data_IF_202945879089
#
_entry.id   IF_202945879089
#
_cell.length_a   1.000
_cell.length_b   1.000
_cell.length_c   1.000
_cell.angle_alpha   90.00
_cell.angle_beta   90.00
_cell.angle_gamma   90.00
#
_symmetry.space_group_name_H-M   'P 1'
#
loop_
_entity.id
_entity.type
_entity.pdbx_description
1 polymer ?
#
# COMPACT_ATOMS: atom_id res chain seq x y z
N UNK A 1 3.88 -8.65 -23.73
CA UNK A 1 4.07 -9.20 -22.48
C UNK A 1 2.72 -8.78 -22.05
N UNK A 2 1.10 -9.10 -21.84
CA UNK A 2 0.06 -8.36 -20.96
C UNK A 2 0.55 -7.44 -20.02
N UNK A 3 -0.34 -6.18 -19.64
CA UNK A 3 -0.18 -5.24 -18.90
C UNK A 3 -0.34 -5.89 -16.95
N UNK A 4 -1.04 -7.48 -16.91
CA UNK A 4 -1.20 -7.89 -16.02
C UNK A 4 -0.13 -8.44 -15.82
N UNK A 5 0.95 -9.30 -16.38
CA UNK A 5 2.03 -10.00 -15.75
C UNK A 5 2.88 -8.90 -15.37
N UNK A 6 3.17 -7.56 -16.22
CA UNK A 6 4.05 -6.34 -15.40
C UNK A 6 3.70 -6.32 -14.00
N UNK A 7 2.44 -6.18 -13.90
CA UNK A 7 1.95 -5.08 -12.83
C UNK A 7 2.25 -6.38 -11.74
N UNK A 8 1.98 -8.01 -11.87
CA UNK A 8 2.77 -8.62 -10.53
C UNK A 8 3.90 -8.49 -10.51
N UNK A 9 4.27 -8.47 -11.29
CA UNK A 9 6.18 -8.64 -11.19
C UNK A 9 6.42 -7.23 -10.68
N UNK A 10 6.27 -6.22 -11.14
CA UNK A 10 6.13 -4.58 -10.21
C UNK A 10 5.97 -5.19 -8.78
N UNK A 11 4.81 -5.57 -7.97
CA UNK A 11 4.29 -5.11 -7.00
C UNK A 11 4.90 -6.56 -6.44
N UNK A 12 5.53 -7.90 -6.75
CA UNK A 12 6.16 -8.33 -6.20
C UNK A 12 8.23 -7.83 -5.92
N UNK A 13 7.96 -7.08 -6.72
CA UNK A 13 9.73 -6.41 -6.33
C UNK A 13 9.06 -5.51 -5.46
N UNK A 14 7.73 -4.52 -5.50
CA UNK A 14 7.92 -3.48 -4.53
C UNK A 14 7.58 -4.48 -2.83
N UNK A 15 7.14 -5.47 -2.98
CA UNK A 15 7.01 -6.25 -1.81
C UNK A 15 8.31 -6.79 -1.00
N UNK A 16 9.28 -7.25 -1.87
CA UNK A 16 10.55 -7.50 -1.74
C UNK A 16 11.50 -6.58 -1.14
N UNK A 17 11.16 -5.27 -1.54
CA UNK A 17 12.23 -4.08 -1.04
C UNK A 17 11.44 -4.04 0.17
N UNK A 18 10.39 -4.08 0.31
CA UNK A 18 9.76 -3.57 1.46
C UNK A 18 9.76 -4.37 2.67
N UNK A 19 10.06 -5.95 2.39
CA UNK A 19 10.43 -7.11 3.35
C UNK A 19 11.87 -6.81 3.77
N UNK A 20 12.63 -6.24 2.82
CA UNK A 20 14.05 -5.89 3.48
C UNK A 20 14.52 -4.64 4.41
N UNK A 21 13.65 -3.40 3.64
CA UNK A 21 13.56 -2.65 4.68
C UNK A 21 12.88 -2.62 5.84
N UNK A 22 12.12 -3.36 6.38
CA UNK A 22 11.26 -4.25 7.37
C UNK A 22 12.51 -4.98 8.26
N UNK A 23 13.14 -5.90 7.86
CA UNK A 23 14.36 -6.32 8.05
C UNK A 23 15.53 -6.02 8.79
N UNK A 24 16.03 -4.76 7.68
CA UNK A 24 16.89 -4.00 8.24
C UNK A 24 16.52 -2.87 9.38
N UNK A 25 15.29 -2.46 9.64
CA UNK A 25 14.70 -1.73 10.54
C UNK A 25 14.46 -2.48 12.42
N UNK A 26 14.50 -3.23 11.53
CA UNK A 26 14.11 -4.87 12.98
C UNK A 26 15.20 -4.45 14.03
N UNK A 27 16.42 -4.47 13.75
CA UNK A 27 17.33 -4.46 14.72
C UNK A 27 17.07 -3.57 15.97
N UNK A 28 16.92 -2.69 15.67
CA UNK A 28 16.50 -1.54 17.15
C UNK A 28 15.38 -0.98 16.99
N UNK A 29 14.36 -1.21 16.51
CA UNK A 29 12.86 -0.22 16.32
C UNK A 29 12.26 -1.02 17.30
N UNK A 30 11.51 0.22 18.02
CA UNK A 30 10.54 -0.31 19.22
C UNK A 30 9.06 -0.73 18.89
N UNK A 31 8.69 -2.05 19.73
CA UNK A 31 7.75 -2.60 19.31
C UNK A 31 6.45 -1.94 18.82
N UNK A 32 6.41 -0.81 19.49
CA UNK A 32 5.23 -0.04 18.86
C UNK A 32 5.41 0.18 17.83
N UNK A 33 6.22 0.74 16.87
CA UNK A 33 6.39 0.84 15.59
C UNK A 33 6.39 -0.33 15.06
N UNK A 34 6.89 -1.60 15.44
CA UNK A 34 7.19 -2.57 14.24
C UNK A 34 5.95 -3.13 14.24
N UNK A 35 4.96 -3.06 15.19
CA UNK A 35 3.42 -3.80 14.60
C UNK A 35 2.66 -2.78 13.83
N UNK A 36 2.68 -1.18 14.15
CA UNK A 36 2.79 -0.17 13.12
C UNK A 36 2.87 -0.43 11.71
N UNK A 37 4.02 -0.45 11.43
CA UNK A 37 4.23 -1.77 10.19
C UNK A 37 3.97 -2.64 9.55
N UNK A 38 3.97 -3.45 10.40
CA UNK A 38 3.06 -4.84 9.87
C UNK A 38 2.15 -4.65 9.57
N UNK A 39 0.93 -3.92 10.56
CA UNK A 39 -0.36 -3.81 10.26
C UNK A 39 -0.26 -3.29 9.28
N UNK A 40 -0.26 -2.00 8.95
CA UNK A 40 -0.07 -0.84 7.47
C UNK A 40 0.73 -1.43 6.42
N UNK A 41 1.65 -2.30 6.38
CA UNK A 41 2.03 -3.67 5.52
C UNK A 41 0.46 -4.25 4.86
N UNK A 42 0.07 -5.41 6.21
CA UNK A 42 -0.80 -5.87 5.34
C UNK A 42 -1.89 -5.15 4.81
N UNK A 43 -2.83 -3.93 5.47
CA UNK A 43 -3.65 -3.38 4.92
C UNK A 43 -3.72 -2.94 3.45
N UNK A 44 -1.88 -2.23 3.41
CA UNK A 44 -1.70 -1.79 2.21
C UNK A 44 -1.86 -3.00 0.78
N UNK A 45 -1.33 -4.03 1.40
CA UNK A 45 -1.07 -5.04 0.36
C UNK A 45 -2.35 -5.72 -0.08
N UNK A 46 -3.34 -5.53 0.98
CA UNK A 46 -4.91 -6.39 0.68
C UNK A 46 -5.69 -4.80 -0.19
N UNK A 47 -5.45 -3.75 0.30
CA UNK A 47 -5.92 -3.01 -0.75
C UNK A 47 -5.74 -2.75 -2.34
N UNK A 48 -4.16 -3.20 -2.05
CA UNK A 48 -3.68 -3.57 -3.78
C UNK A 48 -4.55 -4.71 -4.03
N UNK A 49 -4.24 -5.74 -3.90
CA UNK A 49 -4.49 -6.80 -4.36
C UNK A 49 -6.69 -6.62 -5.24
N UNK A 50 -7.11 -6.57 -3.65
CA UNK A 50 -8.29 -5.75 -3.79
C UNK A 50 -8.88 -5.16 -5.23
N UNK A 51 -8.32 -3.92 -5.11
CA UNK A 51 -8.34 -3.02 -5.89
C UNK A 51 -8.04 -3.49 -7.44
N UNK A 52 -7.41 -3.49 -7.53
CA UNK A 52 -6.40 -4.76 -9.52
C UNK A 52 -7.53 -5.58 -9.16
N UNK A 53 -8.11 -6.71 -8.63
CA UNK A 53 -9.21 -7.33 -8.62
C UNK A 53 -10.91 -6.51 -9.38
N UNK A 54 -10.81 -5.75 -8.23
CA UNK A 54 -12.20 -4.65 -8.47
C UNK A 54 -11.92 -3.82 -10.13
N UNK A 55 -10.53 -3.50 -10.72
CA UNK A 55 -10.62 -3.01 -11.86
C UNK A 55 -10.69 -3.94 -12.88
N UNK A 56 -10.31 -4.92 -12.61
CA UNK A 56 -10.21 -5.96 -13.82
C UNK A 56 -11.59 -6.22 -14.31
N UNK A 57 -12.39 -6.55 -12.81
CA UNK A 57 -13.93 -7.05 -13.15
C UNK A 57 -14.32 -5.26 -13.85
N UNK A 58 -14.14 -4.45 -13.38
CA UNK A 58 -15.00 -2.82 -14.20
C UNK A 58 -14.68 -3.08 -15.28
N UNK A 59 -13.59 -3.21 -16.02
CA UNK A 59 -13.28 -2.80 -17.10
C UNK A 59 -13.92 -4.26 -18.09
N UNK A 60 -14.16 -5.42 -17.75
CA UNK A 60 -14.87 -6.18 -18.40
C UNK A 60 -16.60 -5.99 -18.17
N UNK A 61 -16.82 -5.88 -17.28
CA UNK A 61 -18.14 -5.19 -16.54
C UNK A 61 -18.14 -4.13 -15.90
N UNK A 62 -18.68 -2.68 -16.64
CA UNK A 62 -18.87 -1.24 -15.79
C UNK A 62 -20.14 -0.99 -15.46
N UNK A 63 -19.73 -0.83 -14.00
CA UNK A 63 -20.32 -0.99 -13.25
C UNK A 63 -20.59 0.51 -12.13
N UNK A 64 -21.92 1.88 -12.63
CA UNK A 64 -22.14 2.63 -12.21
C UNK A 64 -21.29 2.83 -10.40
N UNK A 65 -21.03 4.05 -10.47
CA UNK A 65 -20.49 4.29 -9.06
C UNK A 65 -19.37 3.72 -8.32
N UNK A 66 -18.74 2.16 -8.76
CA UNK A 66 -17.52 1.66 -8.68
C UNK A 66 -16.25 2.84 -8.97
N UNK A 67 -16.13 3.75 -9.28
CA UNK A 67 -15.07 4.72 -9.08
C UNK A 67 -15.12 5.74 -7.89
N UNK A 68 -16.45 6.03 -7.52
CA UNK A 68 -16.59 6.49 -6.64
C UNK A 68 -16.77 5.80 -5.12
N UNK A 69 -16.98 4.18 -5.31
CA UNK A 69 -16.04 3.49 -4.00
C UNK A 69 -15.37 3.35 -3.88
N UNK A 70 -14.17 3.19 -5.04
CA UNK A 70 -12.48 3.10 -4.72
C UNK A 70 -12.16 4.33 -4.58
N UNK A 71 -12.26 5.77 -4.71
CA UNK A 71 -12.15 6.64 -4.26
C UNK A 71 -12.60 6.46 -2.75
N UNK A 72 -13.25 6.28 -2.26
CA UNK A 72 -14.03 6.26 -0.78
C UNK A 72 -13.09 5.21 0.11
N UNK A 73 -12.75 4.05 -0.82
CA UNK A 73 -11.83 3.31 0.07
C UNK A 73 -10.60 3.66 -0.12
N UNK A 74 -9.70 4.56 -1.33
CA UNK A 74 -8.33 5.16 -1.05
C UNK A 74 -8.45 6.40 0.08
N UNK A 75 -9.43 7.43 0.43
CA UNK A 75 -9.54 7.92 1.57
C UNK A 75 -9.43 7.07 2.78
N UNK A 76 -10.24 6.03 3.16
CA UNK A 76 -9.73 5.18 4.20
C UNK A 76 -8.80 4.53 4.62
N UNK A 77 -7.79 4.51 2.73
CA UNK A 77 -6.47 3.49 3.51
C UNK A 77 -5.86 4.75 4.09
N UNK A 78 -5.86 5.67 3.73
CA UNK A 78 -4.62 7.00 3.47
C UNK A 78 -4.90 7.16 4.76
N UNK A 79 -5.81 7.59 5.30
CA UNK A 79 -6.18 7.70 7.17
C UNK A 79 -5.50 6.82 7.91
N UNK A 80 -5.55 5.50 7.64
CA UNK A 80 -5.46 4.41 8.07
C UNK A 80 -4.12 4.77 8.07
N UNK A 81 -2.87 4.88 7.00
CA UNK A 81 -1.42 5.19 6.77
C UNK A 81 -1.14 6.41 7.72
N UNK A 82 -2.19 7.32 7.74
CA UNK A 82 -1.48 8.79 8.63
C UNK A 82 -1.49 8.19 10.00
N UNK A 83 -2.59 7.65 10.31
CA UNK A 83 -2.48 7.21 11.65
C UNK A 83 -1.46 6.10 12.06
N UNK A 84 -0.58 5.23 11.12
CA UNK A 84 0.26 4.58 11.45
C UNK A 84 1.64 5.18 11.57
N UNK A 85 1.83 6.37 10.56
CA UNK A 85 3.19 6.91 10.64
C UNK A 85 2.67 8.21 11.95
N UNK A 86 1.63 8.17 12.58
CA UNK A 86 1.56 9.17 13.48
C UNK A 86 2.31 8.42 15.20
N UNK A 87 2.49 6.83 15.06
CA UNK A 87 2.97 6.42 16.04
C UNK A 87 4.95 6.28 16.07
N UNK A 88 4.92 6.54 14.98
CA UNK A 88 6.94 6.70 15.15
C UNK A 88 7.04 8.54 15.88
N UNK A 89 7.79 8.11 16.99
CA UNK A 89 8.40 9.07 17.90
C UNK A 89 9.41 10.13 16.72
N UNK A 90 9.89 9.22 15.53
CA UNK A 90 11.12 9.95 14.95
C UNK A 90 10.51 11.19 13.85
N UNK A 91 11.11 11.87 13.55
CA UNK A 91 10.05 12.90 12.55
C UNK A 91 10.97 11.84 10.89
N UNK A 92 11.87 11.49 10.89
CA UNK A 92 12.27 11.07 9.75
C UNK A 92 11.93 9.66 9.12
N UNK A 93 11.74 9.10 10.96
CA UNK A 93 11.06 7.52 10.29
C UNK A 93 9.72 7.67 9.30
N UNK A 94 8.97 8.35 10.33
CA UNK A 94 7.72 8.73 10.01
C UNK A 94 7.55 9.29 8.45
N UNK A 95 9.02 10.19 7.53
CA UNK A 95 8.70 10.29 6.75
C UNK A 95 9.15 9.52 5.68
N UNK A 96 9.95 8.32 5.65
CA UNK A 96 10.27 7.34 5.35
C UNK A 96 9.15 6.29 5.16
N UNK A 97 8.37 5.95 6.41
CA UNK A 97 7.24 5.03 6.13
C UNK A 97 5.92 5.81 5.51
N UNK A 98 5.52 7.10 5.09
CA UNK A 98 4.81 7.91 4.49
C UNK A 98 5.08 7.59 2.87
N UNK A 99 6.25 8.42 2.85
CA UNK A 99 7.03 7.95 1.43
C UNK A 99 6.75 6.41 1.05
N UNK A 100 7.01 5.74 1.29
CA UNK A 100 7.26 3.98 1.43
C UNK A 100 5.44 3.65 1.18
N UNK A 101 4.49 3.97 1.68
CA UNK A 101 3.24 3.70 1.68
C UNK A 101 2.42 4.65 0.62
N UNK A 102 3.07 5.66 0.28
CA UNK A 102 2.40 6.62 -1.04
C UNK A 102 2.93 5.97 -2.33
N UNK A 103 4.05 5.38 -2.64
CA UNK A 103 4.79 5.14 -3.12
C UNK A 103 3.85 4.10 -3.80
N UNK A 104 3.94 3.29 -3.01
CA UNK A 104 2.57 1.98 -3.48
C UNK A 104 1.51 2.56 -3.51
N UNK A 105 0.69 3.54 -2.66
CA UNK A 105 -0.19 3.58 -3.27
C UNK A 105 -0.76 4.19 -5.02
N UNK A 106 0.64 5.09 -5.17
CA UNK A 106 0.50 5.40 -6.56
C UNK A 106 1.02 4.16 -7.78
N UNK A 107 1.64 3.23 -7.10
CA UNK A 107 1.88 2.20 -7.97
C UNK A 107 0.37 1.46 -7.98
N UNK A 108 -0.57 1.52 -7.22
CA UNK A 108 -2.07 0.73 -7.85
C UNK A 108 -2.45 1.72 -8.85
N UNK A 109 -2.91 2.87 -8.21
CA UNK A 109 -3.51 4.10 -9.03
C UNK A 109 -2.73 4.37 -10.33
N UNK A 110 -1.57 4.25 -10.79
CA UNK A 110 -0.97 4.58 -11.82
C UNK A 110 -1.39 3.73 -13.09
N UNK A 111 -1.83 2.44 -12.57
CA UNK A 111 -2.40 1.51 -13.77
C UNK A 111 -4.00 1.73 -14.10
N UNK A 112 -4.79 2.94 -13.81
CA UNK A 112 -5.54 3.02 -14.67
C UNK A 112 -5.25 3.53 -15.87
#
# INVERSE_FOLDING_TARGET
MSVAKVNEEKVKVGFKTRLILVEQSNLDTPEEDSEAIAKCFQITRRYAEFSGAVMVLHEKFPLEGVDGLMLQLQDEVEKVILKMAAVFHNRKDQLIFLINNYDMMLSVLSVS
#
